data_IF_460001659655
#
_entry.id   IF_460001659655
#
_cell.length_a   1.000
_cell.length_b   1.000
_cell.length_c   1.000
_cell.angle_alpha   90.00
_cell.angle_beta   90.00
_cell.angle_gamma   90.00
#
_symmetry.space_group_name_H-M   'P 1'
#
loop_
_entity.id
_entity.type
_entity.pdbx_description
1 polymer ?
#
# COMPACT_ATOMS: atom_id res chain seq x y z
N UNK A 1 27.85 -39.74 -23.10
CA UNK A 1 27.63 -39.06 -22.79
C UNK A 1 27.74 -38.45 -21.69
N UNK A 2 28.62 -36.78 -21.72
CA UNK A 2 28.39 -36.51 -20.21
C UNK A 2 27.02 -36.18 -19.86
N UNK A 3 27.11 -36.32 -17.61
CA UNK A 3 25.90 -35.37 -17.60
C UNK A 3 26.27 -33.99 -17.55
N UNK A 4 24.56 -33.26 -17.74
CA UNK A 4 24.96 -32.10 -17.44
C UNK A 4 25.00 -31.86 -15.80
N UNK A 5 26.15 -30.89 -15.25
CA UNK A 5 26.07 -30.94 -13.92
C UNK A 5 24.97 -29.52 -13.89
N UNK A 6 24.21 -29.36 -12.23
CA UNK A 6 23.30 -28.48 -12.91
C UNK A 6 24.06 -27.28 -12.40
N UNK A 7 23.71 -26.16 -13.25
CA UNK A 7 24.01 -24.53 -13.35
C UNK A 7 23.83 -23.95 -12.35
N UNK A 8 24.92 -23.42 -11.37
CA UNK A 8 25.70 -22.66 -9.89
C UNK A 8 23.99 -21.28 -10.49
N UNK A 9 22.91 -21.55 -9.77
CA UNK A 9 22.16 -20.59 -9.63
C UNK A 9 23.16 -19.39 -9.07
N UNK A 10 23.78 -18.20 -9.79
CA UNK A 10 24.35 -17.44 -9.13
C UNK A 10 23.34 -16.74 -8.59
N UNK A 11 24.04 -16.28 -7.04
CA UNK A 11 23.18 -15.15 -6.35
C UNK A 11 23.10 -13.71 -6.79
N UNK A 12 21.46 -13.51 -7.14
CA UNK A 12 21.30 -11.81 -7.49
C UNK A 12 21.36 -11.70 -6.49
N UNK A 13 22.64 -10.67 -6.43
CA UNK A 13 22.36 -9.55 -5.19
C UNK A 13 21.13 -8.84 -5.36
N UNK A 14 20.26 -8.88 -4.21
CA UNK A 14 18.59 -8.33 -4.17
C UNK A 14 18.83 -6.56 -4.52
N UNK A 15 18.27 -6.19 -5.31
CA UNK A 15 18.26 -4.46 -6.16
C UNK A 15 18.10 -3.88 -4.71
N UNK A 16 18.26 -4.48 -3.67
CA UNK A 16 17.83 -3.35 -2.33
C UNK A 16 18.59 -2.40 -1.84
N UNK A 17 18.45 -1.25 -2.33
CA UNK A 17 19.26 0.06 -1.73
C UNK A 17 19.09 1.09 -1.09
N UNK A 18 20.07 1.26 -0.14
CA UNK A 18 20.26 2.38 1.18
C UNK A 18 21.45 2.95 0.44
N UNK A 19 21.04 4.24 0.42
CA UNK A 19 22.20 5.27 -0.07
C UNK A 19 22.39 6.30 1.12
N UNK A 20 23.51 6.58 1.56
CA UNK A 20 24.31 6.91 2.87
C UNK A 20 24.75 8.78 2.65
N UNK A 21 24.83 8.43 0.70
CA UNK A 21 25.54 9.80 0.19
C UNK A 21 24.72 10.39 -0.84
N UNK A 22 24.47 11.20 -0.87
CA UNK A 22 23.71 11.94 -2.41
C UNK A 22 24.77 11.25 -3.86
N UNK A 23 25.91 11.11 -3.91
CA UNK A 23 26.50 11.16 -4.79
C UNK A 23 26.28 9.42 -5.23
N UNK A 24 25.73 8.73 -4.45
CA UNK A 24 25.74 7.04 -4.57
C UNK A 24 24.08 7.25 -5.43
N UNK A 25 23.36 8.27 -5.05
CA UNK A 25 21.97 8.64 -5.74
C UNK A 25 21.55 8.52 -6.84
N UNK A 26 20.95 7.80 -7.87
CA UNK A 26 20.45 7.89 -9.63
C UNK A 26 20.39 9.27 -9.04
N UNK A 27 20.08 10.21 -10.32
CA UNK A 27 19.74 11.37 -10.90
C UNK A 27 18.17 11.91 -10.71
N UNK A 28 17.71 10.48 -11.02
CA UNK A 28 16.18 10.77 -10.73
C UNK A 28 15.39 9.88 -9.76
N UNK A 29 16.03 9.68 -8.51
CA UNK A 29 15.89 9.01 -7.24
C UNK A 29 15.79 10.29 -6.23
N UNK A 30 17.07 11.61 -6.49
CA UNK A 30 18.25 12.51 -5.85
C UNK A 30 16.75 13.16 -5.34
N UNK A 31 15.60 13.93 -5.85
CA UNK A 31 14.54 14.59 -5.07
C UNK A 31 13.94 13.46 -4.17
N UNK A 32 13.57 12.38 -4.20
CA UNK A 32 13.14 11.71 -3.18
C UNK A 32 13.70 11.17 -2.23
N UNK A 33 15.69 10.88 -2.23
CA UNK A 33 16.45 10.65 -1.35
C UNK A 33 16.51 12.13 -0.22
N UNK A 34 15.86 13.28 -0.82
CA UNK A 34 15.77 14.59 0.09
C UNK A 34 14.97 14.67 1.03
N UNK A 35 13.81 13.75 0.85
CA UNK A 35 12.82 13.99 0.95
C UNK A 35 12.82 12.38 1.63
N UNK A 36 13.89 11.58 2.03
CA UNK A 36 13.87 10.12 2.72
C UNK A 36 12.83 10.61 4.43
N UNK A 37 13.08 11.23 5.11
CA UNK A 37 12.80 11.02 6.34
C UNK A 37 11.17 11.36 6.27
N UNK A 38 10.40 12.22 5.63
CA UNK A 38 9.27 11.90 5.09
C UNK A 38 8.76 10.48 4.57
N UNK A 39 8.97 9.78 3.57
CA UNK A 39 9.16 8.21 3.15
C UNK A 39 9.33 7.75 4.57
N UNK A 40 10.32 7.49 5.60
CA UNK A 40 10.77 6.79 6.54
C UNK A 40 11.35 7.64 7.56
N UNK A 41 10.74 8.08 8.63
CA UNK A 41 11.57 8.99 9.51
C UNK A 41 13.01 8.15 10.53
N UNK A 42 12.47 6.91 10.02
CA UNK A 42 14.05 6.02 10.75
C UNK A 42 14.71 5.56 9.44
N UNK A 43 14.77 6.33 8.25
CA UNK A 43 15.56 5.91 7.37
C UNK A 43 17.23 5.23 7.48
N UNK A 44 18.11 6.29 8.33
CA UNK A 44 19.12 6.30 8.79
C UNK A 44 19.11 4.99 9.61
N UNK A 45 18.21 4.26 10.40
CA UNK A 45 18.31 3.43 11.32
C UNK A 45 17.76 1.93 10.17
N UNK A 46 18.50 1.90 8.64
CA UNK A 46 18.83 0.92 8.05
C UNK A 46 17.68 0.99 7.23
N UNK A 47 16.99 1.47 6.71
CA UNK A 47 15.80 1.62 6.10
C UNK A 47 16.28 1.05 4.90
N UNK A 48 15.61 0.71 3.92
CA UNK A 48 15.58 -0.29 2.76
C UNK A 48 14.90 0.04 1.47
N UNK A 49 14.74 0.49 0.55
CA UNK A 49 13.73 0.67 -0.72
C UNK A 49 14.64 -0.07 -2.23
N UNK A 50 13.88 -0.58 -3.08
CA UNK A 50 13.93 -0.81 -3.99
C UNK A 50 13.88 0.49 -5.11
N UNK A 51 14.35 0.30 -6.11
CA UNK A 51 14.31 1.29 -7.43
C UNK A 51 12.97 1.65 -7.51
N UNK A 52 11.86 1.34 -7.77
CA UNK A 52 10.46 1.52 -7.88
C UNK A 52 10.12 1.89 -6.44
N UNK A 53 9.90 1.96 -5.26
CA UNK A 53 9.76 1.89 -4.08
C UNK A 53 10.02 3.43 -3.74
N UNK A 54 11.13 3.92 -4.08
CA UNK A 54 11.01 5.92 -4.29
C UNK A 54 10.36 6.38 -4.74
N UNK A 55 9.68 6.25 -5.80
CA UNK A 55 8.47 6.75 -6.55
C UNK A 55 6.88 6.66 -6.07
N UNK A 56 6.93 5.03 -5.51
CA UNK A 56 5.26 4.94 -5.44
C UNK A 56 5.26 4.61 -3.84
N UNK A 57 5.99 4.53 -2.77
CA UNK A 57 6.38 4.56 -1.34
C UNK A 57 4.71 5.93 -1.07
N UNK A 58 3.92 5.65 -0.21
CA UNK A 58 3.36 6.56 0.72
C UNK A 58 4.15 7.09 1.61
N UNK A 59 3.98 8.52 1.68
CA UNK A 59 5.06 8.94 2.79
C UNK A 59 4.25 8.97 4.13
N UNK A 60 5.39 9.05 4.79
CA UNK A 60 5.12 8.46 6.62
C UNK A 60 3.81 8.93 7.61
N UNK A 61 3.52 10.09 7.07
CA UNK A 61 1.98 11.04 7.58
C UNK A 61 1.48 10.67 7.26
N UNK A 62 1.31 10.04 6.02
CA UNK A 62 -0.10 9.76 4.92
C UNK A 62 -0.45 8.69 5.03
N UNK A 63 0.76 7.54 5.23
CA UNK A 63 0.23 6.13 5.81
C UNK A 63 -0.20 6.45 7.16
N UNK A 64 0.34 7.30 8.01
CA UNK A 64 -0.32 7.32 9.25
C UNK A 64 -1.61 7.93 9.41
N UNK A 65 -1.91 8.54 8.61
CA UNK A 65 -3.11 9.34 8.62
C UNK A 65 -4.26 8.03 7.84
N UNK A 66 -3.96 7.82 7.56
CA UNK A 66 -4.64 6.38 6.93
C UNK A 66 -4.97 5.41 7.31
N UNK A 67 -4.44 4.58 7.92
CA UNK A 67 -3.39 3.92 9.59
C UNK A 67 -4.71 4.75 10.54
N UNK A 68 -4.64 5.52 11.21
CA UNK A 68 -5.92 6.27 12.01
C UNK A 68 -6.96 6.22 11.33
N UNK A 69 -7.12 6.46 10.03
CA UNK A 69 -8.66 6.76 9.66
C UNK A 69 -9.59 5.44 9.19
N UNK A 70 -8.79 4.06 9.39
CA UNK A 70 -8.76 3.02 9.09
C UNK A 70 -8.88 2.41 10.52
N UNK A 71 -8.79 3.20 11.45
CA UNK A 71 -8.19 2.84 12.76
C UNK A 71 -9.74 2.80 13.40
N UNK A 72 -10.60 3.97 13.46
CA UNK A 72 -10.91 4.52 13.49
C UNK A 72 -12.75 4.68 13.65
N UNK A 73 -12.65 4.33 11.84
CA UNK A 73 -13.97 4.58 10.89
C UNK A 73 -13.81 2.76 10.19
N UNK A 74 -13.36 1.66 10.77
CA UNK A 74 -13.69 0.38 10.77
C UNK A 74 -14.35 -0.17 11.89
N UNK A 75 -15.59 -0.62 11.04
CA UNK A 75 -16.91 -1.40 11.98
C UNK A 75 -16.14 -1.84 13.12
N UNK A 76 -16.97 -2.60 14.04
CA UNK A 76 -16.70 -3.05 15.68
C UNK A 76 -16.70 -4.45 14.78
N UNK A 77 -15.99 -5.52 15.35
CA UNK A 77 -15.57 -7.05 14.74
C UNK A 77 -15.31 -6.93 13.55
N UNK A 78 -14.51 -5.85 13.02
CA UNK A 78 -13.20 -6.33 11.90
C UNK A 78 -12.47 -6.44 12.77
N UNK A 79 -11.46 -7.11 12.70
CA UNK A 79 -9.87 -7.31 13.58
C UNK A 79 -9.03 -7.89 12.22
N UNK A 80 -8.98 -8.09 11.69
CA UNK A 80 -7.70 -8.47 10.36
C UNK A 80 -7.78 -7.23 9.56
N UNK A 81 -6.59 -7.19 8.97
CA UNK A 81 -6.46 -5.97 7.71
C UNK A 81 -5.59 -7.21 7.21
N UNK A 82 -5.51 -7.03 5.27
CA UNK A 82 -5.45 -7.62 4.29
C UNK A 82 -4.56 -5.95 3.65
N UNK A 83 -3.46 -5.60 3.48
CA UNK A 83 -2.91 -4.95 2.92
C UNK A 83 -2.17 -5.73 1.40
N UNK A 84 -3.32 -5.33 0.29
CA UNK A 84 -2.84 -6.21 -1.05
C UNK A 84 -1.40 -6.02 -1.88
N UNK A 85 -1.15 -4.68 -1.68
CA UNK A 85 0.34 -4.00 -2.17
C UNK A 85 1.16 -3.52 -1.28
N UNK A 86 1.67 -4.64 -0.88
CA UNK A 86 2.53 -4.15 0.69
C UNK A 86 3.87 -2.66 0.25
N UNK A 87 4.05 -2.93 -0.74
CA UNK A 87 5.47 -2.52 -1.47
C UNK A 87 6.80 -2.82 -0.33
N UNK A 88 7.56 -1.25 -0.21
CA UNK A 88 8.55 -1.61 0.93
C UNK A 88 8.05 -1.25 2.06
N UNK A 89 6.62 -1.64 2.35
CA UNK A 89 5.75 -1.54 3.63
C UNK A 89 5.19 -0.09 4.47
N UNK A 90 5.32 0.91 3.72
CA UNK A 90 5.15 2.05 4.22
C UNK A 90 3.93 1.75 5.29
N UNK A 91 2.83 1.49 4.68
CA UNK A 91 1.45 1.54 4.87
C UNK A 91 1.26 0.43 6.13
N UNK A 92 1.64 -1.12 5.74
CA UNK A 92 1.95 -2.04 6.26
C UNK A 92 2.55 -1.56 7.92
N UNK A 93 3.66 -0.82 7.80
CA UNK A 93 3.85 -0.40 9.41
C UNK A 93 3.23 0.17 10.00
N UNK A 94 2.59 1.30 9.38
CA UNK A 94 1.23 2.40 10.02
C UNK A 94 0.44 1.52 10.51
N UNK A 95 -0.18 0.87 9.89
CA UNK A 95 -0.93 -0.17 10.35
C UNK A 95 -1.00 -0.97 11.60
N UNK A 96 0.66 -1.59 11.20
CA UNK A 96 1.06 -2.17 12.81
C UNK A 96 1.22 -1.69 14.07
N UNK A 97 1.81 -0.03 13.42
CA UNK A 97 1.89 0.84 14.48
C UNK A 97 0.60 1.21 15.22
N UNK A 98 0.00 1.42 14.54
CA UNK A 98 -1.89 2.00 15.16
C UNK A 98 -2.25 1.34 16.00
N UNK A 99 -2.07 -0.28 16.70
CA UNK A 99 -2.07 -1.26 17.65
C UNK A 99 -3.73 -1.95 17.49
N UNK A 100 -4.35 -1.24 15.96
CA UNK A 100 -6.23 -1.85 15.80
C UNK A 100 -6.12 -2.82 15.63
N UNK A 101 -5.09 -3.55 15.10
CA UNK A 101 -5.31 -5.00 13.99
C UNK A 101 -4.65 -6.09 14.40
N UNK A 102 -5.59 -7.21 15.33
CA UNK A 102 -4.86 -8.69 15.53
C UNK A 102 -4.04 -9.14 14.73
N UNK A 103 -3.93 -9.18 13.38
CA UNK A 103 -3.51 -9.57 12.68
C UNK A 103 -3.59 -8.73 11.35
N UNK A 104 -1.92 -8.85 10.49
CA UNK A 104 -1.99 -7.61 8.77
C UNK A 104 -1.49 -8.70 8.24
N UNK A 105 -2.35 -9.10 6.94
CA UNK A 105 -1.80 -9.82 5.73
C UNK A 105 -0.93 -9.22 5.35
N UNK A 106 0.10 -9.14 4.40
CA UNK A 106 1.16 -7.98 3.99
C UNK A 106 1.09 -8.83 2.48
N UNK A 107 0.88 -8.53 1.54
CA UNK A 107 0.51 -9.14 0.05
C UNK A 107 1.83 -8.27 -0.39
N UNK A 108 2.82 -9.04 -1.44
CA UNK A 108 3.39 -8.20 -2.35
C UNK A 108 3.76 -9.00 -3.70
N UNK A 109 4.14 -8.46 -4.76
CA UNK A 109 4.37 -9.63 -5.92
C UNK A 109 6.46 -9.45 -5.77
N UNK A 110 6.26 -8.38 -5.82
CA UNK A 110 7.60 -8.01 -6.29
C UNK A 110 8.45 -8.85 -4.89
N UNK A 111 9.32 -9.74 -4.80
CA UNK A 111 10.19 -10.76 -3.52
C UNK A 111 11.24 -9.25 -3.12
N UNK A 112 11.84 -8.68 -4.15
CA UNK A 112 12.79 -7.56 -3.71
C UNK A 112 11.74 -6.55 -2.45
N UNK A 113 11.13 -5.69 -3.22
CA UNK A 113 10.08 -4.99 -2.04
C UNK A 113 9.44 -5.54 -0.97
N UNK A 114 9.40 -6.76 -0.70
CA UNK A 114 8.50 -7.91 -0.09
C UNK A 114 9.93 -7.93 0.89
N UNK A 115 11.15 -8.30 0.61
CA UNK A 115 12.19 -8.31 1.13
C UNK A 115 12.42 -6.83 2.06
N UNK A 116 12.46 -6.08 1.22
CA UNK A 116 12.95 -4.13 2.10
C UNK A 116 11.47 -4.86 3.22
N UNK A 117 10.27 -4.83 3.11
CA UNK A 117 9.11 -4.67 3.73
C UNK A 117 9.38 -5.62 4.81
N UNK A 118 9.68 -6.70 5.27
CA UNK A 118 10.13 -7.24 6.31
C UNK A 118 11.31 -6.50 6.82
N UNK A 119 12.18 -6.71 6.38
CA UNK A 119 13.56 -5.76 7.15
C UNK A 119 12.84 -4.11 7.85
N UNK A 120 12.27 -3.71 6.99
CA UNK A 120 11.88 -1.96 7.63
C UNK A 120 10.94 -2.36 8.90
N UNK A 121 9.87 -3.58 8.38
CA UNK A 121 9.16 -3.70 9.54
C UNK A 121 10.24 -4.19 10.86
N UNK A 122 11.44 -4.65 10.70
CA UNK A 122 11.71 -4.99 12.11
C UNK A 122 12.38 -3.42 12.45
N UNK A 123 12.91 -2.43 11.81
CA UNK A 123 13.27 -1.45 12.02
C UNK A 123 12.45 -0.74 12.87
N UNK A 124 11.35 -0.59 12.45
CA UNK A 124 9.98 0.14 13.65
C UNK A 124 9.30 -0.88 14.12
N UNK A 125 9.61 -2.34 14.78
CA UNK A 125 9.58 -3.21 16.05
C UNK A 125 8.10 -3.72 15.33
N UNK A 126 7.49 -3.92 14.68
CA UNK A 126 6.06 -4.42 14.31
C UNK A 126 6.40 -5.61 13.28
N UNK A 127 7.16 -6.17 13.02
CA UNK A 127 7.37 -7.33 12.30
C UNK A 127 6.56 -8.41 12.52
N UNK A 128 6.32 -9.00 13.75
CA UNK A 128 5.35 -10.24 14.56
C UNK A 128 4.25 -9.42 14.38
N UNK A 129 3.50 -8.68 13.99
CA UNK A 129 2.12 -8.78 13.65
C UNK A 129 1.72 -8.52 12.38
N UNK A 130 2.72 -8.65 11.62
CA UNK A 130 2.51 -8.92 10.09
C UNK A 130 3.12 -10.52 8.95
N UNK A 131 1.78 -10.69 8.99
CA UNK A 131 2.00 -12.51 7.86
C UNK A 131 2.05 -11.59 6.29
N UNK A 132 4.12 -11.84 5.99
CA UNK A 132 4.18 -11.64 4.51
C UNK A 132 3.47 -12.57 3.74
N UNK A 133 3.37 -12.78 2.74
CA UNK A 133 2.88 -13.21 1.64
C UNK A 133 3.22 -12.62 0.16
N UNK A 134 4.46 -13.41 -0.70
CA UNK A 134 4.44 -13.57 -1.67
C UNK A 134 3.75 -13.82 -2.69
N UNK A 135 2.93 -12.78 -3.74
CA UNK A 135 2.28 -13.25 -4.88
C UNK A 135 1.34 -12.01 -5.57
N UNK A 136 0.90 -12.13 -6.74
CA UNK A 136 -0.23 -11.50 -7.07
C UNK A 136 -1.14 -11.32 -6.26
N UNK A 137 -1.97 -10.35 -5.56
CA UNK A 137 -2.89 -9.89 -4.93
C UNK A 137 -4.03 -10.58 -5.54
N UNK A 138 -4.56 -10.56 -6.62
CA UNK A 138 -5.42 -11.30 -7.51
C UNK A 138 -5.67 -12.69 -7.61
N UNK A 139 -4.24 -13.26 -7.45
CA UNK A 139 -4.31 -14.88 -7.07
C UNK A 139 -4.24 -14.86 -5.83
N UNK A 140 -3.65 -14.31 -4.95
CA UNK A 140 -3.21 -14.75 -3.39
C UNK A 140 -4.97 -14.74 -2.83
N UNK A 141 -5.33 -13.14 -2.89
CA UNK A 141 -6.48 -12.71 -2.75
C UNK A 141 -7.75 -13.80 -2.37
N UNK A 142 -8.37 -14.26 -3.91
CA UNK A 142 -9.40 -14.99 -4.08
C UNK A 142 -8.70 -16.59 -3.14
N UNK A 143 -7.52 -17.15 -3.70
CA UNK A 143 -7.26 -18.55 -3.42
C UNK A 143 -6.82 -18.98 -2.13
N UNK A 144 -6.25 -17.86 -0.89
CA UNK A 144 -5.85 -18.32 0.39
C UNK A 144 -6.95 -17.59 1.17
N UNK A 145 -7.49 -16.20 0.77
CA UNK A 145 -8.94 -15.71 1.84
C UNK A 145 -10.04 -16.34 0.77
N UNK A 146 -11.18 -17.00 1.85
CA UNK A 146 -12.48 -17.02 1.69
C UNK A 146 -13.62 -15.91 1.96
N UNK A 147 -14.68 -15.78 2.25
CA UNK A 147 -15.27 -14.71 2.82
C UNK A 147 -15.04 -14.55 4.02
N UNK A 148 -14.56 -13.79 4.53
CA UNK A 148 -13.86 -13.16 5.71
C UNK A 148 -14.67 -12.31 6.26
N UNK A 149 -15.86 -11.76 7.33
CA UNK A 149 -16.72 -11.60 7.75
C UNK A 149 -15.70 -10.06 8.78
N UNK A 150 -14.51 -10.86 9.40
CA UNK A 150 -13.49 -9.79 10.25
C UNK A 150 -12.49 -9.33 9.95
N UNK A 151 -12.29 -8.97 8.26
CA UNK A 151 -11.60 -8.35 7.51
C UNK A 151 -12.10 -7.25 7.27
N UNK A 152 -11.00 -6.47 6.62
CA UNK A 152 -11.04 -4.99 5.82
C UNK A 152 -9.51 -5.57 4.94
N UNK A 153 -10.09 -5.10 3.80
CA UNK A 153 -8.88 -4.94 2.79
C UNK A 153 -8.46 -3.64 2.35
N UNK A 154 -6.97 -3.54 2.55
CA UNK A 154 -6.68 -2.10 2.04
C UNK A 154 -5.70 -2.24 0.78
N UNK A 155 -5.74 -0.95 0.17
CA UNK A 155 -5.30 -1.76 -1.17
C UNK A 155 -4.75 -0.18 -1.95
N UNK A 156 -3.16 -0.09 -2.36
CA UNK A 156 -2.65 1.13 -3.02
C UNK A 156 -1.87 0.20 -4.17
N UNK A 157 -2.87 -0.01 -5.23
CA UNK A 157 -1.83 -0.25 -6.36
C UNK A 157 -1.19 0.84 -6.93
N UNK A 158 -0.29 0.16 -8.03
CA UNK A 158 0.41 0.47 -8.94
C UNK A 158 -0.27 1.34 -9.39
N UNK A 159 -0.10 2.91 -10.20
CA UNK A 159 -1.09 3.68 -11.17
C UNK A 159 -0.54 3.84 -12.49
N UNK A 160 0.43 3.14 -13.09
CA UNK A 160 0.49 3.30 -14.34
C UNK A 160 2.09 3.95 -14.71
N UNK A 161 2.00 4.15 -13.81
CA UNK A 161 3.76 4.98 -14.08
C UNK A 161 3.56 6.79 -14.00
N UNK A 162 4.46 7.72 -14.27
CA UNK A 162 4.32 8.98 -13.87
C UNK A 162 3.30 9.79 -14.44
N UNK A 163 3.32 9.24 -16.24
CA UNK A 163 2.25 9.35 -16.66
C UNK A 163 0.50 9.89 -16.31
N UNK A 164 -0.03 9.44 -15.26
CA UNK A 164 -0.99 9.59 -14.43
C UNK A 164 -0.93 10.94 -13.80
N UNK A 165 0.14 11.73 -14.04
CA UNK A 165 0.01 12.61 -12.97
C UNK A 165 -0.49 14.26 -14.08
N UNK A 166 -0.26 13.94 -15.73
CA UNK A 166 -1.00 14.39 -16.65
C UNK A 166 -2.59 14.70 -16.87
N UNK A 167 -3.14 13.70 -16.15
CA UNK A 167 -4.53 13.62 -15.95
C UNK A 167 -5.09 14.17 -15.48
N UNK A 168 -5.98 15.13 -15.95
CA UNK A 168 -6.89 15.99 -14.76
C UNK A 168 -8.15 15.40 -14.21
N UNK A 169 -8.34 14.18 -14.77
CA UNK A 169 -9.49 13.23 -14.42
C UNK A 169 -8.89 11.84 -14.71
N UNK A 170 -8.39 10.95 -13.65
CA UNK A 170 -7.57 9.85 -13.72
C UNK A 170 -8.67 8.92 -13.79
N UNK A 171 -8.42 7.78 -14.97
CA UNK A 171 -9.56 6.86 -15.50
C UNK A 171 -8.60 5.52 -14.68
N UNK A 172 -9.65 5.51 -13.51
CA UNK A 172 -9.30 4.07 -12.56
C UNK A 172 -9.53 3.05 -13.32
N UNK A 173 -10.81 2.96 -14.04
CA UNK A 173 -10.93 1.37 -14.35
C UNK A 173 -10.06 1.50 -15.53
N UNK A 174 -9.27 1.96 -16.58
CA UNK A 174 -7.66 1.55 -17.30
C UNK A 174 -6.34 1.70 -16.33
N UNK A 175 -7.02 1.71 -15.00
CA UNK A 175 -5.36 1.85 -14.63
C UNK A 175 -4.90 0.70 -14.59
N UNK A 176 -3.51 0.48 -14.76
CA UNK A 176 -2.17 -0.50 -15.14
C UNK A 176 -1.27 -1.06 -14.30
N UNK A 177 -0.90 -1.89 -13.79
CA UNK A 177 -1.63 -2.95 -14.29
C UNK A 177 -2.63 -3.54 -13.73
N UNK A 178 -3.12 -2.61 -12.78
CA UNK A 178 -5.02 -3.51 -12.00
C UNK A 178 -5.71 -2.38 -12.38
N UNK A 179 -6.76 -2.71 -13.46
CA UNK A 179 -7.95 -1.82 -12.92
C UNK A 179 -8.68 -2.09 -12.20
N UNK A 180 -9.53 -0.76 -11.43
CA UNK A 180 -10.80 -1.00 -10.54
C UNK A 180 -11.45 -1.99 -10.33
N UNK A 181 -12.09 -2.20 -12.12
CA UNK A 181 -12.92 -3.61 -11.94
C UNK A 181 -12.54 -4.87 -11.32
N UNK A 182 -11.25 -5.03 -11.55
CA UNK A 182 -10.87 -5.99 -11.40
C UNK A 182 -10.21 -6.18 -9.98
N UNK A 183 -9.92 -5.28 -9.47
CA UNK A 183 -9.47 -5.37 -7.78
C UNK A 183 -10.88 -5.44 -6.75
N UNK A 184 -11.80 -4.43 -7.34
CA UNK A 184 -13.13 -4.63 -6.25
C UNK A 184 -13.40 -5.80 -6.49
N UNK A 185 -13.86 -6.53 -8.25
CA UNK A 185 -14.36 -7.78 -7.85
C UNK A 185 -13.86 -8.72 -7.02
N UNK A 186 -12.09 -9.01 -7.33
CA UNK A 186 -11.51 -10.06 -6.40
C UNK A 186 -11.70 -9.56 -4.88
N UNK A 187 -11.87 -8.10 -4.34
CA UNK A 187 -11.79 -8.12 -3.13
C UNK A 187 -13.00 -8.32 -2.54
N UNK A 188 -14.56 -7.44 -3.22
CA UNK A 188 -16.04 -7.72 -2.89
C UNK A 188 -16.20 -8.81 -2.05
N UNK A 189 -15.55 -9.85 -2.73
CA UNK A 189 -16.15 -11.16 -2.61
C UNK A 189 -15.31 -11.51 -1.39
N UNK A 190 -14.18 -11.60 -0.48
CA UNK A 190 -13.64 -11.30 0.69
C UNK A 190 -14.21 -11.01 1.68
N UNK A 191 -14.20 -9.48 1.55
CA UNK A 191 -14.84 -8.68 2.10
C UNK A 191 -15.76 -7.22 1.80
N UNK A 192 -17.00 -6.65 2.03
CA UNK A 192 -17.39 -5.66 1.70
C UNK A 192 -16.26 -4.33 2.28
N UNK A 193 -15.34 -4.02 3.56
CA UNK A 193 -15.19 -3.29 4.23
C UNK A 193 -13.94 -3.08 3.14
N UNK A 194 -13.44 -2.18 1.97
CA UNK A 194 -12.31 -2.28 0.55
C UNK A 194 -12.22 -0.54 0.95
N UNK A 195 -10.46 -0.30 1.47
CA UNK A 195 -10.02 1.05 1.47
C UNK A 195 -8.92 1.18 -0.08
N UNK A 196 -9.34 1.86 -1.08
CA UNK A 196 -8.32 1.90 -2.32
C UNK A 196 -8.03 3.42 -1.97
N UNK A 197 -6.29 3.18 -1.98
CA UNK A 197 -5.01 4.50 -2.44
C UNK A 197 -5.35 4.89 -3.73
N UNK A 198 -5.46 6.02 -3.96
CA UNK A 198 -5.77 6.07 -5.77
C UNK A 198 -4.96 7.19 -6.07
N UNK A 199 -4.92 7.63 -7.03
CA UNK A 199 -4.36 9.80 -7.73
C UNK A 199 -5.38 10.04 -6.99
N UNK A 200 -5.05 11.41 -6.73
CA UNK A 200 -5.49 12.32 -6.34
C UNK A 200 -6.58 13.10 -7.75
N UNK A 201 -6.65 12.95 -8.27
CA UNK A 201 -7.34 13.06 -9.59
C UNK A 201 -8.63 11.88 -10.00
N UNK A 202 -8.08 11.25 -9.52
CA UNK A 202 -9.84 9.82 -9.72
C UNK A 202 -11.13 9.90 -9.73
N UNK A 203 -11.31 9.73 -10.85
CA UNK A 203 -12.70 9.98 -11.58
C UNK A 203 -13.88 9.53 -10.59
N UNK A 204 -14.42 9.95 -9.32
CA UNK A 204 -15.04 10.02 -8.39
C UNK A 204 -16.48 9.16 -8.98
N UNK A 205 -17.02 9.42 -9.99
CA UNK A 205 -18.28 8.99 -10.72
C UNK A 205 -17.82 7.46 -11.23
N UNK A 206 -16.68 6.81 -11.59
CA UNK A 206 -16.04 5.89 -11.40
C UNK A 206 -16.36 4.98 -10.54
N UNK A 207 -15.84 5.60 -9.31
CA UNK A 207 -15.97 4.94 -8.01
C UNK A 207 -17.15 4.97 -7.46
N UNK A 208 -18.05 5.79 -7.51
CA UNK A 208 -19.17 5.46 -7.55
C UNK A 208 -20.09 4.33 -8.00
N UNK A 209 -19.71 3.96 -8.94
CA UNK A 209 -20.21 2.94 -9.68
C UNK A 209 -20.62 1.53 -8.98
N UNK A 210 -19.35 1.19 -8.25
CA UNK A 210 -19.29 -0.11 -7.28
C UNK A 210 -20.11 0.20 -5.79
N UNK A 211 -20.56 1.45 -5.71
CA UNK A 211 -21.62 1.52 -4.18
C UNK A 211 -22.99 1.43 -4.43
N UNK A 212 -23.28 0.33 -3.41
CA UNK A 212 -24.76 0.08 -3.70
C UNK A 212 -26.03 1.26 -3.65
N UNK A 213 -26.86 1.17 -4.62
CA UNK A 213 -27.70 2.36 -4.80
C UNK A 213 -28.19 3.03 -3.08
N UNK A 214 -28.56 2.26 -2.22
CA UNK A 214 -28.81 2.65 -0.94
C UNK A 214 -27.56 3.03 -0.07
N UNK A 215 -26.34 3.18 -0.43
CA UNK A 215 -25.45 3.37 0.49
C UNK A 215 -24.86 5.00 -0.26
N UNK A 216 -23.52 5.49 0.54
CA UNK A 216 -23.12 5.93 0.27
C UNK A 216 -21.22 5.84 -0.07
N UNK A 217 -20.43 6.32 -0.61
CA UNK A 217 -18.59 6.17 -0.31
C UNK A 217 -18.39 7.66 0.03
N UNK A 218 -16.86 7.10 1.31
CA UNK A 218 -16.37 8.42 1.76
C UNK A 218 -15.54 8.61 1.33
N UNK A 219 -14.92 9.22 0.55
CA UNK A 219 -13.55 9.67 0.19
C UNK A 219 -12.90 10.82 0.75
N UNK A 220 -11.58 10.42 0.70
CA UNK A 220 -10.87 11.36 1.66
C UNK A 220 -9.61 11.98 0.82
N UNK A 221 -9.13 13.20 0.78
CA UNK A 221 -7.98 14.06 0.17
C UNK A 221 -6.92 13.58 1.20
N UNK A 222 -5.22 13.24 1.13
CA UNK A 222 -4.26 13.51 1.62
C UNK A 222 -3.65 14.09 1.22
N UNK A 223 -3.34 15.27 1.74
CA UNK A 223 -2.77 16.51 1.76
C UNK A 223 -1.28 16.93 2.29
N UNK A 224 -0.19 17.17 1.51
CA UNK A 224 1.46 17.39 2.59
C UNK A 224 1.11 19.00 1.86
N UNK A 225 1.26 19.96 2.76
CA UNK A 225 1.88 21.42 2.17
C UNK A 225 0.83 22.29 1.25
N UNK A 226 -0.51 21.90 1.57
CA UNK A 226 -1.30 22.54 0.99
C UNK A 226 -1.93 21.64 -0.45
N UNK A 227 -0.91 20.69 -0.85
CA UNK A 227 -1.34 20.08 -2.01
C UNK A 227 -2.41 18.73 -1.41
N UNK A 228 -2.94 18.38 -2.32
CA UNK A 228 -3.68 16.78 -2.34
C UNK A 228 -2.73 16.20 -2.87
N UNK A 229 -2.13 15.04 -2.32
CA UNK A 229 -1.26 14.37 -2.72
C UNK A 229 -2.38 12.85 -3.69
N UNK A 230 -2.52 12.27 -3.09
CA UNK A 230 -3.75 11.08 -3.53
C UNK A 230 -4.68 11.47 -2.65
N UNK A 231 -5.83 10.53 -2.90
CA UNK A 231 -7.27 10.18 -2.38
C UNK A 231 -7.43 8.29 -1.76
N UNK A 232 -8.23 8.38 -0.90
CA UNK A 232 -8.47 6.78 -0.52
C UNK A 232 -10.36 7.25 -0.51
N UNK A 233 -10.57 5.98 -1.68
CA UNK A 233 -12.05 6.05 -1.13
C UNK A 233 -12.40 4.41 -0.45
N UNK A 234 -13.24 4.64 0.67
CA UNK A 234 -13.99 3.90 1.38
C UNK A 234 -15.19 3.19 1.03
N UNK A 235 -15.10 1.61 0.90
CA UNK A 235 -15.94 0.70 0.67
C UNK A 235 -16.50 0.01 1.80
N UNK A 236 -17.99 -0.01 1.75
CA UNK A 236 -18.31 -0.79 2.92
C UNK A 236 -18.85 -0.16 3.73
N UNK A 237 -19.30 -0.25 5.03
CA UNK A 237 -19.81 0.12 6.13
C UNK A 237 -18.62 1.48 7.00
N UNK A 238 -17.91 2.00 6.43
CA UNK A 238 -16.80 2.52 7.58
C UNK A 238 -17.68 3.90 8.28
N UNK A 239 -17.36 4.31 9.24
CA UNK A 239 -17.87 5.10 9.82
C UNK A 239 -16.96 6.32 9.37
N UNK A 240 -17.63 7.33 10.15
CA UNK A 240 -17.24 8.54 9.28
C UNK A 240 -15.45 8.71 9.08
N UNK A 241 -15.27 9.50 8.14
CA UNK A 241 -13.37 9.27 7.79
C UNK A 241 -13.09 10.86 8.76
N UNK A 242 -12.99 11.11 9.70
CA UNK A 242 -12.56 12.43 10.41
C UNK A 242 -11.06 12.40 10.99
N UNK A 243 -10.72 13.58 10.90
CA UNK A 243 -9.26 13.97 11.76
C UNK A 243 -9.49 14.30 13.23
N UNK A 244 -10.31 14.27 13.61
CA UNK A 244 -10.59 14.68 15.33
C UNK A 244 -9.45 13.94 16.62
N UNK A 245 -9.32 12.94 16.06
CA UNK A 245 -8.07 12.54 16.81
C UNK A 245 -6.50 12.43 16.39
N UNK A 246 -6.44 13.06 15.24
CA UNK A 246 -5.03 12.93 14.93
C UNK A 246 -3.97 13.66 16.01
N UNK A 247 -3.12 13.37 16.58
CA UNK A 247 -2.27 14.26 17.26
C UNK A 247 -1.30 15.21 16.44
N UNK A 248 -1.15 16.70 17.34
CA UNK A 248 -0.17 17.23 16.11
C UNK A 248 1.37 17.08 16.54
#
# INVERSE_FOLDING_TARGET
>A
MPADDPAEIGDVEPHVYRYESIEEVPKEIQKYWHQRYDIFSKYDEGVYLTHDAWFGITPESVAHSIAQHMATATPDGKTKLIDAFAGAGGNTIAFALSGRWEQIFAIEKDPEALACAKHNAEIYGVAKKIWWIEGDCLDVIPSRFGSMKDTVIFASPPWGGPGYRDDQIFNVETMQPYGLKQLYNAYSKVSKEVALYLPRTSNLNQLAKYVPDDQKIQVAHYCIDGASKALCAYYGNFGVIDNQNIPS
#
